data_IF_621333647306
#
_entry.id   IF_621333647306
#
_cell.length_a   1.000
_cell.length_b   1.000
_cell.length_c   1.000
_cell.angle_alpha   90.00
_cell.angle_beta   90.00
_cell.angle_gamma   90.00
#
_symmetry.space_group_name_H-M   'P 1'
#
loop_
_entity.id
_entity.type
_entity.pdbx_description
1 polymer ?
#
# COMPACT_ATOMS: atom_id res chain seq x y z
N UNK A 1 1.94 -4.56 11.18
CA UNK A 1 1.28 -2.97 11.09
C UNK A 1 1.84 -2.60 9.71
N UNK A 2 1.39 -2.05 8.60
CA UNK A 2 2.43 -1.80 7.51
C UNK A 2 2.30 -0.34 7.86
N UNK A 3 4.13 -0.02 7.48
CA UNK A 3 4.31 1.26 8.36
C UNK A 3 3.49 2.44 7.56
N UNK A 4 3.27 3.66 8.32
CA UNK A 4 2.45 4.18 7.54
C UNK A 4 4.09 5.75 7.08
N UNK A 5 4.17 5.64 5.89
CA UNK A 5 4.80 6.21 5.16
C UNK A 5 4.46 7.65 5.10
N UNK A 6 4.85 8.81 5.34
CA UNK A 6 4.72 10.01 4.70
C UNK A 6 5.57 10.44 3.57
N UNK A 7 5.35 10.96 2.34
CA UNK A 7 6.13 11.61 1.03
C UNK A 7 5.95 13.15 0.55
N UNK A 8 7.14 13.10 0.31
CA UNK A 8 7.09 14.95 -0.20
C UNK A 8 6.23 14.79 -1.65
N UNK A 9 5.57 16.27 -2.21
CA UNK A 9 5.17 16.15 -3.12
C UNK A 9 6.03 15.44 -4.08
N UNK A 10 5.27 15.05 -5.12
CA UNK A 10 6.15 14.26 -6.18
C UNK A 10 5.35 12.81 -6.49
N UNK A 11 6.45 11.98 -7.39
CA UNK A 11 6.20 11.26 -7.95
C UNK A 11 7.01 9.88 -7.20
N UNK A 12 6.20 8.71 -6.42
CA UNK A 12 6.90 7.66 -5.37
C UNK A 12 6.60 6.51 -5.84
N UNK A 13 7.22 5.66 -5.72
CA UNK A 13 7.52 4.42 -6.33
C UNK A 13 7.65 3.27 -4.82
N UNK A 14 6.91 2.40 -4.73
CA UNK A 14 6.89 1.86 -3.11
C UNK A 14 6.62 0.09 -3.58
N UNK A 15 7.41 -0.81 -3.39
CA UNK A 15 7.83 -2.06 -3.26
C UNK A 15 7.47 -2.59 -1.92
N UNK A 16 6.42 -3.47 -2.59
CA UNK A 16 5.76 -4.47 -0.80
C UNK A 16 6.19 -5.81 -1.19
N UNK A 17 6.91 -5.84 -0.09
CA UNK A 17 7.72 -7.25 -0.17
C UNK A 17 6.96 -8.37 0.36
N UNK A 18 5.95 -8.84 -0.75
CA UNK A 18 4.69 -9.73 0.10
C UNK A 18 5.88 -11.39 0.45
N UNK A 19 7.28 -11.62 0.97
CA UNK A 19 7.53 -12.98 1.04
C UNK A 19 7.03 -13.49 2.86
N UNK A 20 6.46 -14.53 2.86
CA UNK A 20 6.47 -15.06 4.26
C UNK A 20 5.11 -14.61 4.26
N UNK A 21 4.02 -13.77 3.62
CA UNK A 21 2.45 -13.17 3.67
C UNK A 21 1.80 -14.58 2.98
N UNK A 22 0.38 -14.46 3.37
CA UNK A 22 -0.40 -15.86 2.85
C UNK A 22 -1.07 -14.91 1.70
N UNK A 23 -1.50 -16.24 0.87
CA UNK A 23 -2.59 -15.31 -0.61
C UNK A 23 -3.61 -15.09 0.66
N UNK A 24 -4.32 -13.99 -0.69
CA UNK A 24 -4.82 -13.45 0.07
C UNK A 24 -5.53 -11.47 -0.39
N UNK A 25 -6.92 -11.49 -0.05
CA UNK A 25 -6.70 -9.85 -0.41
C UNK A 25 -5.94 -8.74 0.72
N UNK A 26 -5.39 -8.04 0.20
CA UNK A 26 -4.25 -6.88 0.99
C UNK A 26 -4.69 -5.55 0.36
N UNK A 27 -5.01 -4.88 1.56
CA UNK A 27 -5.67 -3.45 1.24
C UNK A 27 -4.27 -2.43 1.61
N UNK A 28 -4.30 -1.56 0.73
CA UNK A 28 -3.66 -0.33 1.25
C UNK A 28 -4.13 1.09 0.86
N UNK A 29 -3.82 2.17 1.61
CA UNK A 29 -4.51 3.35 1.12
C UNK A 29 -3.57 4.79 1.24
N UNK A 30 -3.90 5.39 0.08
CA UNK A 30 -3.30 6.42 -0.50
C UNK A 30 -3.99 7.87 0.27
N UNK A 31 -3.35 8.56 1.34
CA UNK A 31 -4.20 9.67 1.98
C UNK A 31 -2.75 10.53 1.87
N UNK A 32 -3.39 11.84 0.91
CA UNK A 32 -3.57 12.92 1.85
C UNK A 32 -4.16 13.62 2.31
N UNK A 33 -3.91 15.17 2.78
CA UNK A 33 -4.97 16.61 3.11
C UNK A 33 -6.48 16.16 3.07
N UNK A 34 -6.25 16.47 1.46
CA UNK A 34 -7.53 16.52 0.95
C UNK A 34 -8.25 15.25 0.27
N UNK A 35 -7.20 14.12 0.05
CA UNK A 35 -7.66 13.10 -0.99
C UNK A 35 -7.64 11.90 -0.44
N UNK A 36 -8.29 10.71 -0.35
CA UNK A 36 -8.46 9.36 -0.11
C UNK A 36 -8.26 8.53 -1.11
N UNK A 37 -7.66 7.46 -1.13
CA UNK A 37 -8.04 6.29 -1.96
C UNK A 37 -7.45 4.99 -1.36
N UNK A 38 -8.67 4.26 -1.19
CA UNK A 38 -8.26 2.91 -1.19
C UNK A 38 -8.41 1.68 -1.61
N UNK A 39 -7.35 1.22 -2.39
CA UNK A 39 -7.19 -0.09 -3.20
C UNK A 39 -7.04 -0.96 -2.99
N UNK A 40 -7.60 -2.48 -3.10
CA UNK A 40 -7.30 -3.63 -2.93
C UNK A 40 -6.18 -4.81 -4.11
N UNK A 41 -5.51 -5.81 -3.38
CA UNK A 41 -4.60 -6.21 -4.38
C UNK A 41 -4.95 -7.44 -3.76
N UNK A 42 -4.96 -8.58 -4.42
CA UNK A 42 -4.96 -10.02 -4.90
C UNK A 42 -3.06 -10.65 -4.84
N UNK A 43 -2.99 -11.15 -3.48
CA UNK A 43 -2.25 -11.74 -3.55
C UNK A 43 -2.19 -13.55 -3.78
N UNK A 44 -1.55 -14.42 -5.01
CA UNK A 44 -1.77 -15.52 -5.20
C UNK A 44 -0.18 -15.75 -4.67
N UNK A 45 0.06 -16.99 -4.53
CA UNK A 45 1.25 -18.46 -4.23
C UNK A 45 0.76 -19.15 -5.08
#
# INVERSE_FOLDING_TARGET
IVESRQYAAGSHEHIWNAAGKTSGVYFYKLQTDSYTKTKRMLLLK
#
